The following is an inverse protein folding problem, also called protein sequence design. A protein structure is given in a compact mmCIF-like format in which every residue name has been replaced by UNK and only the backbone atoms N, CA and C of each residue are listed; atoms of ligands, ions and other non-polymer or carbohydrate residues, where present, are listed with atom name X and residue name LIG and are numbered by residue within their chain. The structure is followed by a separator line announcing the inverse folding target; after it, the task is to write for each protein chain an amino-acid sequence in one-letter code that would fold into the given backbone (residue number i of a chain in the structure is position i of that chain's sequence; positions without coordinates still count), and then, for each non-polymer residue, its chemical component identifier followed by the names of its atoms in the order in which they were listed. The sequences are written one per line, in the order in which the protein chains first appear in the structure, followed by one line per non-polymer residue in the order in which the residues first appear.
data_IF_109795424199
#
_entry.id   IF_109795424199
#
_cell.length_a   1.000
_cell.length_b   1.000
_cell.length_c   1.000
_cell.angle_alpha   90.00
_cell.angle_beta   90.00
_cell.angle_gamma   90.00
#
_symmetry.space_group_name_H-M   'P 1'
#
loop_
_entity.id
_entity.type
_entity.pdbx_description
1 polymer ?
#
# COMPACT_ATOMS: atom_id res chain seq x y z
N UNK A 1 22.51 -20.15 18.08
CA UNK A 1 22.35 -18.49 18.78
C UNK A 1 22.20 -17.92 17.54
N UNK A 2 21.18 -16.91 17.98
CA UNK A 2 21.19 -15.33 16.90
C UNK A 2 22.02 -14.40 17.79
N UNK A 3 22.52 -14.03 16.25
CA UNK A 3 23.25 -12.92 16.86
C UNK A 3 22.85 -11.47 16.24
N UNK A 4 22.62 -10.37 16.52
CA UNK A 4 22.36 -8.76 16.14
C UNK A 4 23.32 -8.09 16.53
N UNK A 5 23.91 -7.52 15.12
CA UNK A 5 24.85 -7.33 15.21
C UNK A 5 23.66 -5.21 14.84
N UNK A 6 24.72 -4.32 15.71
CA UNK A 6 23.79 -3.03 15.82
C UNK A 6 25.36 -2.11 15.04
N UNK A 7 25.40 -1.99 13.76
CA UNK A 7 26.31 -0.80 13.36
C UNK A 7 25.17 0.13 12.82
N UNK A 8 24.62 1.23 13.41
CA UNK A 8 23.46 2.43 12.73
C UNK A 8 24.57 4.14 12.94
N UNK A 9 24.14 5.03 12.45
CA UNK A 9 24.83 6.45 12.74
C UNK A 9 22.56 6.67 13.45
N UNK A 10 23.48 7.24 14.58
CA UNK A 10 21.48 7.80 15.39
C UNK A 10 21.92 9.38 15.80
N UNK A 11 20.45 9.90 15.04
CA UNK A 11 20.30 10.98 15.64
C UNK A 11 19.90 11.44 17.05
N UNK A 12 20.57 11.37 17.67
CA UNK A 12 19.86 11.36 19.24
C UNK A 12 19.53 12.83 19.92
N UNK A 13 19.73 13.30 18.88
CA UNK A 13 19.48 14.92 19.00
C UNK A 13 17.83 15.25 19.12
N UNK A 14 17.37 13.96 18.78
CA UNK A 14 15.61 13.67 18.50
C UNK A 14 15.38 13.71 19.93
N UNK A 15 16.13 12.72 20.46
CA UNK A 15 15.30 12.64 22.00
C UNK A 15 14.97 13.58 22.84
N UNK A 16 15.63 14.65 23.04
CA UNK A 16 15.51 15.72 23.99
C UNK A 16 14.46 16.62 23.52
N UNK A 17 13.47 16.57 22.69
CA UNK A 17 12.18 17.09 22.53
C UNK A 17 10.84 16.67 22.91
N UNK A 18 10.38 17.37 23.76
CA UNK A 18 9.14 17.28 23.69
C UNK A 18 8.44 16.86 21.95
N UNK A 19 7.63 15.75 21.76
CA UNK A 19 7.17 15.15 21.07
C UNK A 19 5.60 15.05 20.80
N UNK A 20 4.71 15.41 19.70
CA UNK A 20 3.59 15.65 19.86
C UNK A 20 2.97 14.11 19.94
N UNK A 21 1.82 13.87 20.34
CA UNK A 21 0.57 13.00 20.65
C UNK A 21 -0.17 13.14 19.65
N UNK A 22 -0.99 12.26 19.29
CA UNK A 22 -2.41 12.70 18.98
C UNK A 22 -3.75 11.72 18.99
N UNK A 23 -4.75 11.95 19.03
CA UNK A 23 -5.91 10.38 18.95
C UNK A 23 -5.89 10.87 17.98
N UNK A 24 -6.35 9.53 17.42
CA UNK A 24 -7.38 9.72 15.58
C UNK A 24 -8.31 8.67 15.70
N UNK A 25 -8.76 8.82 14.65
CA UNK A 25 -10.25 7.96 14.54
C UNK A 25 -9.97 7.61 12.86
N UNK A 26 -10.71 6.01 12.45
CA UNK A 26 -10.90 5.84 11.08
C UNK A 26 -11.44 7.13 10.46
N UNK A 27 -11.18 7.69 9.23
CA UNK A 27 -11.71 8.26 8.87
C UNK A 27 -12.50 7.80 7.09
N UNK A 28 -13.50 6.91 6.69
CA UNK A 28 -13.97 6.84 5.45
C UNK A 28 -14.36 7.87 4.61
N UNK A 29 -13.51 7.72 3.37
CA UNK A 29 -14.12 8.80 2.12
C UNK A 29 -15.92 8.67 1.87
N UNK A 30 -16.65 9.88 1.88
CA UNK A 30 -18.17 9.88 1.84
C UNK A 30 -18.39 9.78 0.21
N UNK A 31 -19.53 9.99 0.28
CA UNK A 31 -19.98 10.20 -1.67
C UNK A 31 -19.47 11.52 -1.72
N UNK A 32 -19.56 12.31 -0.98
CA UNK A 32 -19.19 13.97 -0.99
C UNK A 32 -17.48 13.85 -1.16
N UNK A 33 -16.99 13.25 -0.76
CA UNK A 33 -15.07 13.25 -1.18
C UNK A 33 -15.04 12.57 -2.24
N UNK A 34 -15.92 11.84 -2.59
CA UNK A 34 -15.59 11.06 -4.06
C UNK A 34 -16.13 12.07 -5.23
N UNK A 35 -16.96 12.78 -5.25
CA UNK A 35 -17.29 13.97 -5.90
C UNK A 35 -16.25 14.96 -5.65
N UNK A 36 -15.71 15.06 -5.08
CA UNK A 36 -14.91 16.24 -4.76
C UNK A 36 -13.57 15.78 -5.15
N UNK A 37 -12.91 14.58 -4.93
CA UNK A 37 -11.98 14.25 -5.49
C UNK A 37 -11.74 13.80 -7.25
N UNK A 38 -12.84 13.01 -7.32
CA UNK A 38 -13.07 13.10 -8.85
C UNK A 38 -13.01 14.56 -10.31
N UNK A 39 -14.13 15.07 -9.63
CA UNK A 39 -14.31 16.82 -9.87
C UNK A 39 -12.45 17.25 -10.05
N UNK A 40 -11.87 16.86 -8.94
CA UNK A 40 -10.47 17.78 -8.59
C UNK A 40 -9.15 16.77 -9.81
N UNK A 41 -9.00 15.71 -9.56
CA UNK A 41 -8.39 14.98 -10.67
C UNK A 41 -8.29 15.27 -12.17
N UNK A 42 -9.75 14.85 -12.50
CA UNK A 42 -10.13 14.50 -13.45
C UNK A 42 -10.27 15.69 -14.50
N UNK A 43 -9.96 15.70 -15.95
CA UNK A 43 -10.25 16.47 -16.87
C UNK A 43 -11.60 16.80 -17.09
N UNK A 44 -11.74 18.05 -16.89
CA UNK A 44 -13.77 18.71 -16.71
C UNK A 44 -14.39 17.37 -17.98
N UNK A 45 -15.35 17.00 -17.77
CA UNK A 45 -16.53 16.00 -18.46
C UNK A 45 -15.78 15.10 -18.76
N UNK A 46 -14.72 14.31 -18.79
CA UNK A 46 -14.24 13.17 -19.18
C UNK A 46 -14.52 12.10 -18.35
N UNK A 47 -14.83 12.20 -17.19
CA UNK A 47 -14.81 11.32 -16.12
C UNK A 47 -16.15 10.66 -16.21
N UNK A 48 -16.89 9.85 -15.63
CA UNK A 48 -17.97 8.82 -15.47
C UNK A 48 -17.56 7.79 -14.38
N UNK A 49 -18.79 7.21 -14.00
CA UNK A 49 -19.50 6.34 -12.82
C UNK A 49 -18.64 4.80 -14.21
N UNK A 50 -18.17 3.99 -13.35
CA UNK A 50 -17.65 2.41 -14.03
C UNK A 50 -18.03 1.50 -13.29
N UNK A 51 -19.50 0.81 -13.27
CA UNK A 51 -19.48 -0.59 -12.69
C UNK A 51 -18.29 -1.68 -13.26
N UNK A 52 -17.71 -2.73 -12.31
CA UNK A 52 -17.27 -3.57 -12.54
C UNK A 52 -18.36 -4.52 -14.08
N UNK A 53 -17.55 -5.55 -14.34
CA UNK A 53 -18.15 -6.35 -15.59
C UNK A 53 -19.34 -7.76 -14.95
N UNK A 54 -19.19 -7.69 -13.77
CA UNK A 54 -20.15 -8.70 -12.91
C UNK A 54 -21.25 -7.57 -12.36
N UNK A 55 -21.06 -6.26 -12.56
CA UNK A 55 -22.29 -5.58 -12.23
C UNK A 55 -23.22 -5.08 -13.30
N UNK A 56 -22.85 -5.33 -14.43
CA UNK A 56 -23.53 -4.81 -16.17
C UNK A 56 -24.31 -5.67 -16.18
N UNK A 57 -25.48 -5.26 -16.90
CA UNK A 57 -26.30 -5.84 -17.87
C UNK A 57 -25.31 -7.29 -18.43
N UNK A 58 -26.15 -8.47 -19.14
CA UNK A 58 -25.53 -9.48 -19.66
C UNK A 58 -25.81 -8.87 -21.36
N UNK A 59 -26.18 -7.68 -21.62
CA UNK A 59 -26.43 -6.46 -22.84
C UNK A 59 -24.95 -5.73 -23.08
N UNK A 60 -24.83 -4.93 -22.00
CA UNK A 60 -23.68 -4.28 -21.89
C UNK A 60 -22.34 -4.97 -22.02
N UNK A 61 -22.11 -6.15 -21.21
CA UNK A 61 -21.37 -7.12 -21.27
C UNK A 61 -20.84 -7.69 -22.44
N UNK A 62 -22.22 -7.79 -23.16
CA UNK A 62 -22.00 -8.02 -24.66
C UNK A 62 -21.71 -7.16 -26.04
N UNK A 63 -21.97 -6.04 -25.57
CA UNK A 63 -21.48 -5.05 -26.27
C UNK A 63 -20.10 -4.25 -26.36
N UNK A 64 -19.99 -4.13 -24.67
CA UNK A 64 -18.27 -4.46 -24.50
C UNK A 64 -17.40 -5.37 -25.07
N UNK A 65 -17.53 -6.59 -25.30
CA UNK A 65 -16.79 -7.80 -26.10
C UNK A 65 -17.11 -7.43 -27.55
N UNK A 66 -18.31 -6.88 -28.19
CA UNK A 66 -17.93 -6.86 -29.63
C UNK A 66 -16.95 -5.67 -29.70
N UNK A 67 -17.18 -4.80 -28.72
CA UNK A 67 -16.41 -3.28 -29.26
C UNK A 67 -14.92 -3.68 -29.08
N UNK A 68 -14.28 -4.69 -28.28
CA UNK A 68 -12.95 -4.82 -28.00
C UNK A 68 -12.55 -5.79 -29.39
N UNK A 69 -13.58 -6.81 -29.57
CA UNK A 69 -13.48 -7.18 -30.68
C UNK A 69 -13.18 -6.59 -32.12
N UNK A 70 -14.01 -5.22 -32.10
CA UNK A 70 -13.58 -4.33 -33.20
C UNK A 70 -12.39 -3.67 -33.15
N UNK A 71 -12.02 -3.12 -32.15
CA UNK A 71 -10.79 -2.55 -31.21
C UNK A 71 -9.53 -3.16 -32.16
N UNK A 72 -9.78 -4.45 -31.49
CA UNK A 72 -8.40 -5.47 -31.42
C UNK A 72 -8.45 -6.05 -33.38
N UNK A 73 -9.45 -6.05 -34.33
CA UNK A 73 -9.03 -5.92 -35.63
C UNK A 73 -8.56 -4.90 -36.22
N UNK A 74 -8.12 -3.70 -35.45
CA UNK A 74 -7.33 -2.66 -35.77
C UNK A 74 -5.99 -2.69 -35.85
N UNK A 75 -5.61 -4.05 -34.97
CA UNK A 75 -4.25 -4.26 -35.08
C UNK A 75 -3.66 -4.73 -36.09
N UNK A 76 -2.49 -4.51 -36.89
CA UNK A 76 -2.11 -5.83 -37.54
C UNK A 76 -1.44 -7.10 -36.95
N UNK A 77 -1.15 -7.07 -35.89
CA UNK A 77 -0.28 -8.15 -34.97
C UNK A 77 -1.08 -8.31 -33.51
N UNK A 78 -1.62 -9.03 -33.30
CA UNK A 78 -1.91 -9.62 -32.08
C UNK A 78 -0.92 -8.64 -30.32
N UNK A 79 0.49 -9.09 -30.80
CA UNK A 79 1.52 -8.98 -29.79
C UNK A 79 1.67 -7.00 -29.84
N UNK A 80 0.97 -6.22 -30.62
CA UNK A 80 0.97 -4.84 -30.89
C UNK A 80 -0.41 -4.33 -29.92
N UNK A 81 -1.06 -5.62 -29.46
CA UNK A 81 -2.56 -4.93 -28.94
C UNK A 81 -1.80 -4.95 -27.31
N UNK A 82 -2.13 -3.75 -26.53
CA UNK A 82 -1.91 -3.19 -25.36
C UNK A 82 -2.93 -4.10 -24.10
N UNK A 83 -1.67 -4.49 -23.71
CA UNK A 83 -1.98 -5.74 -22.77
C UNK A 83 -3.09 -5.00 -21.49
N UNK A 84 -3.15 -3.44 -20.94
CA UNK A 84 -4.80 -3.57 -20.70
C UNK A 84 -5.91 -3.42 -21.12
N UNK A 85 -6.05 -3.27 -22.29
CA UNK A 85 -7.00 -3.73 -23.57
C UNK A 85 -7.02 -4.94 -23.28
N UNK A 86 -6.51 -5.93 -23.81
CA UNK A 86 -6.42 -7.45 -23.46
C UNK A 86 -6.80 -8.21 -21.98
N UNK A 87 -6.57 -7.49 -21.09
CA UNK A 87 -7.06 -7.60 -19.49
C UNK A 87 -8.35 -7.27 -19.51
N UNK A 88 -8.53 -6.06 -19.83
CA UNK A 88 -10.06 -5.88 -19.89
C UNK A 88 -10.69 -6.59 -20.41
N UNK A 89 -10.88 -6.88 -22.20
CA UNK A 89 -11.15 -7.73 -22.82
C UNK A 89 -11.64 -9.05 -21.61
N UNK A 90 -10.47 -9.55 -21.64
CA UNK A 90 -10.42 -10.84 -20.33
C UNK A 90 -11.63 -10.85 -19.54
N UNK A 91 -11.86 -9.72 -18.65
CA UNK A 91 -12.60 -9.34 -17.88
C UNK A 91 -14.10 -9.75 -18.20
N UNK A 92 -14.43 -8.94 -19.17
CA UNK A 92 -15.78 -8.84 -19.84
C UNK A 92 -16.07 -9.77 -20.66
N UNK A 93 -15.33 -10.87 -21.12
CA UNK A 93 -15.64 -12.41 -21.06
C UNK A 93 -15.48 -13.51 -20.53
N UNK A 94 -14.70 -13.20 -19.11
CA UNK A 94 -14.63 -14.13 -17.90
C UNK A 94 -16.24 -13.78 -17.10
N UNK A 95 -16.39 -12.56 -17.06
CA UNK A 95 -18.03 -12.20 -16.68
C UNK A 95 -19.47 -13.00 -17.73
N UNK A 96 -19.04 -12.50 -19.21
CA UNK A 96 -20.33 -13.42 -19.88
C UNK A 96 -20.24 -14.57 -19.75
N UNK A 97 -19.17 -15.54 -19.46
CA UNK A 97 -18.89 -17.12 -19.55
C UNK A 97 -19.51 -17.30 -18.29
N UNK A 98 -19.15 -16.76 -17.20
CA UNK A 98 -19.88 -16.95 -15.73
C UNK A 98 -21.40 -17.48 -16.01
N UNK A 99 -22.25 -16.90 -16.96
CA UNK A 99 -23.41 -16.19 -17.41
C UNK A 99 -24.07 -16.24 -15.63
N UNK A 100 -23.48 -15.42 -14.55
CA UNK A 100 -24.19 -14.67 -13.28
C UNK A 100 -24.02 -13.18 -13.96
N UNK A 101 -24.83 -12.80 -13.78
CA UNK A 101 -24.97 -11.57 -13.90
C UNK A 101 -25.67 -10.99 -12.33
N UNK A 102 -25.30 -10.05 -11.96
CA UNK A 102 -25.65 -9.25 -10.91
C UNK A 102 -26.00 -7.63 -11.15
N UNK A 103 -26.44 -7.23 -12.41
CA UNK A 103 -27.13 -5.69 -12.50
C UNK A 103 -27.18 -4.73 -11.32
N UNK A 104 -26.49 -3.59 -11.27
CA UNK A 104 -26.83 -2.67 -10.39
C UNK A 104 -27.51 -1.84 -11.02
N UNK A 105 -28.73 -1.66 -10.72
CA UNK A 105 -29.36 -0.59 -11.63
C UNK A 105 -28.45 1.04 -11.07
N UNK A 106 -28.23 2.13 -11.86
CA UNK A 106 -28.04 3.37 -11.56
C UNK A 106 -28.18 4.49 -12.58
N UNK A 107 -28.40 5.29 -12.37
CA UNK A 107 -28.62 6.74 -13.04
C UNK A 107 -26.90 7.19 -13.64
N UNK A 108 -26.09 6.94 -13.80
CA UNK A 108 -24.70 7.33 -13.33
C UNK A 108 -24.17 8.00 -12.41
N UNK A 109 -24.32 8.50 -11.18
CA UNK A 109 -24.32 9.37 -9.92
C UNK A 109 -23.30 8.64 -9.54
N UNK A 110 -21.76 9.27 -9.15
CA UNK A 110 -20.95 8.91 -8.53
C UNK A 110 -20.79 8.71 -7.31
N UNK A 111 -20.97 7.48 -6.70
CA UNK A 111 -21.46 7.64 -5.62
C UNK A 111 -20.91 5.85 -4.94
N UNK A 112 -20.88 5.75 -4.11
CA UNK A 112 -20.82 3.81 -3.36
C UNK A 112 -21.45 3.05 -4.08
N UNK A 113 -21.83 1.88 -4.22
CA UNK A 113 -22.56 0.93 -4.24
C UNK A 113 -21.78 -0.31 -3.92
N UNK A 114 -23.16 -1.13 -2.79
CA UNK A 114 -22.64 -2.10 -2.40
C UNK A 114 -22.38 -3.15 -3.37
N UNK A 115 -21.47 -4.06 -2.59
CA UNK A 115 -21.22 -5.34 -3.51
C UNK A 115 -21.96 -6.70 -2.71
N UNK A 116 -21.97 -7.90 -3.66
CA UNK A 116 -23.04 -9.00 -2.59
C UNK A 116 -22.08 -9.39 -1.26
N UNK A 117 -21.13 -9.01 -1.49
CA UNK A 117 -20.23 -9.43 -0.15
C UNK A 117 -20.85 -8.34 0.47
N UNK A 118 -21.85 -8.18 2.24
CA UNK A 118 -22.42 -7.51 2.41
C UNK A 118 -21.36 -6.60 3.50
N UNK A 119 -20.24 -6.54 2.81
CA UNK A 119 -19.00 -5.76 3.94
C UNK A 119 -18.41 -5.08 2.40
N UNK A 120 -18.29 -4.70 2.01
CA UNK A 120 -17.68 -4.01 0.68
C UNK A 120 -18.61 -2.50 0.07
N UNK A 121 -18.35 -1.96 0.18
CA UNK A 121 -18.84 -0.66 -0.89
C UNK A 121 -17.64 -0.11 -1.79
N UNK A 122 -18.05 -0.22 -3.00
CA UNK A 122 -17.25 0.36 -4.15
C UNK A 122 -17.74 1.57 -4.62
N UNK A 123 -16.57 2.15 -5.46
CA UNK A 123 -16.70 3.64 -6.24
C UNK A 123 -15.69 3.68 -7.30
N UNK A 124 -16.34 3.59 -8.25
CA UNK A 124 -15.28 3.01 -9.87
C UNK A 124 -14.94 4.52 -10.91
N UNK A 125 -14.28 5.16 -11.05
CA UNK A 125 -14.87 6.49 -12.06
C UNK A 125 -13.33 6.03 -13.14
N UNK A 126 -13.68 6.39 -14.20
CA UNK A 126 -12.96 6.42 -15.29
C UNK A 126 -12.91 7.42 -15.82
N UNK A 127 -12.08 8.22 -16.41
CA UNK A 127 -11.65 9.12 -16.94
C UNK A 127 -10.27 9.93 -17.30
N UNK A 128 -10.02 11.10 -17.77
CA UNK A 128 -8.41 11.41 -18.55
C UNK A 128 -7.98 12.46 -17.25
N UNK A 129 -6.84 12.29 -17.23
CA UNK A 129 -5.79 12.96 -16.26
C UNK A 129 -4.69 13.53 -17.31
N UNK A 130 -4.91 14.91 -18.06
CA UNK A 130 -3.98 15.68 -18.85
C UNK A 130 -4.24 14.68 -20.15
N UNK A 131 -5.41 14.33 -20.41
CA UNK A 131 -5.69 13.92 -21.77
C UNK A 131 -5.01 12.06 -21.79
N UNK A 132 -4.54 11.20 -20.36
CA UNK A 132 -4.17 10.20 -20.52
C UNK A 132 -5.55 9.41 -19.81
N UNK A 133 -5.72 7.91 -19.56
CA UNK A 133 -6.56 7.44 -18.93
C UNK A 133 -5.93 6.72 -17.80
N UNK A 134 -7.13 6.85 -16.76
CA UNK A 134 -6.70 6.56 -15.46
C UNK A 134 -8.30 6.34 -14.82
N UNK A 135 -8.19 5.47 -14.04
CA UNK A 135 -9.50 4.95 -12.94
C UNK A 135 -8.98 5.15 -11.59
N UNK A 136 -9.83 5.88 -10.91
CA UNK A 136 -10.26 5.92 -9.58
C UNK A 136 -11.13 5.22 -8.68
N UNK A 137 -10.33 4.84 -8.13
CA UNK A 137 -11.45 3.66 -7.11
C UNK A 137 -11.27 3.89 -5.97
N UNK A 138 -12.35 3.92 -5.06
CA UNK A 138 -12.76 4.36 -3.63
C UNK A 138 -13.15 2.30 -3.36
N UNK A 139 -12.42 2.33 -2.47
CA UNK A 139 -12.64 0.52 -1.53
C UNK A 139 -12.98 0.69 -0.20
N UNK A 140 -13.92 0.27 0.76
CA UNK A 140 -14.51 0.10 1.72
C UNK A 140 -15.06 -0.94 2.24
N UNK A 141 -13.96 -1.46 3.37
CA UNK A 141 -14.47 -2.21 4.06
C UNK A 141 -14.44 -2.78 5.26
N UNK A 142 -14.70 -3.67 5.95
CA UNK A 142 -14.75 -3.56 7.49
C UNK A 142 -13.23 -2.90 8.07
N UNK A 143 -12.55 -3.44 7.38
CA UNK A 143 -11.04 -3.85 7.33
C UNK A 143 -9.62 -2.22 7.26
N UNK A 144 -10.25 -1.80 5.80
CA UNK A 144 -9.67 -1.09 4.81
C UNK A 144 -11.15 0.02 4.54
N UNK A 145 -10.20 1.27 4.32
CA UNK A 145 -10.30 2.16 3.36
C UNK A 145 -9.36 2.75 2.35
N UNK A 146 -9.69 2.70 1.33
CA UNK A 146 -8.45 3.01 -0.29
C UNK A 146 -9.12 3.62 -1.14
N UNK A 147 -8.43 4.54 -1.26
CA UNK A 147 -8.27 5.39 -2.83
C UNK A 147 -7.48 4.86 -3.51
N UNK A 148 -7.28 4.32 -4.98
CA UNK A 148 -7.16 3.67 -5.68
C UNK A 148 -6.86 4.78 -6.81
N UNK A 149 -6.19 5.52 -7.41
CA UNK A 149 -5.71 5.92 -9.03
C UNK A 149 -4.74 5.20 -9.38
N UNK A 150 -5.12 4.58 -10.53
CA UNK A 150 -4.06 4.09 -11.32
C UNK A 150 -4.46 4.48 -12.97
N UNK A 151 -3.36 4.02 -13.89
CA UNK A 151 -3.14 4.73 -15.41
C UNK A 151 -3.96 3.92 -15.75
N UNK A 152 -4.33 3.78 -17.50
CA UNK A 152 -4.73 3.05 -18.25
C UNK A 152 -6.11 1.34 -17.67
N UNK A 153 -6.53 1.94 -16.50
CA UNK A 153 -7.68 1.18 -16.07
C UNK A 153 -7.09 -0.46 -15.66
N UNK A 154 -5.92 -0.58 -15.80
CA UNK A 154 -5.58 -1.77 -15.16
C UNK A 154 -5.37 -2.31 -13.49
N UNK A 155 -6.21 -2.73 -12.93
CA UNK A 155 -6.82 -3.02 -11.40
C UNK A 155 -5.74 -4.02 -11.55
N UNK A 156 -4.92 -4.69 -12.75
CA UNK A 156 -3.89 -6.08 -12.40
C UNK A 156 -2.77 -4.83 -11.89
N UNK A 157 -2.44 -3.87 -12.22
CA UNK A 157 -1.02 -2.99 -12.25
C UNK A 157 -1.09 -2.76 -10.63
N UNK A 158 -2.67 -2.96 -9.95
CA UNK A 158 -2.49 -2.11 -8.14
C UNK A 158 -2.34 -3.60 -7.57
N UNK A 159 -2.92 -5.13 -8.03
CA UNK A 159 -2.50 -5.94 -7.33
C UNK A 159 -1.49 -6.88 -7.28
N UNK A 160 -1.52 -7.35 -8.85
CA UNK A 160 -0.93 -8.09 -9.55
C UNK A 160 0.84 -7.26 -9.82
N UNK A 161 1.45 -6.31 -9.74
CA UNK A 161 2.07 -5.41 -9.93
C UNK A 161 2.85 -5.36 -8.10
N UNK A 162 2.52 -5.52 -7.35
CA UNK A 162 3.03 -5.40 -5.78
C UNK A 162 4.11 -6.83 -5.61
N UNK A 163 3.58 -8.08 -6.62
CA UNK A 163 4.41 -9.08 -6.54
C UNK A 163 5.66 -8.95 -7.86
N UNK A 164 5.30 -8.01 -8.42
CA UNK A 164 6.27 -8.09 -9.64
C UNK A 164 7.26 -6.20 -9.58
N UNK A 165 6.74 -5.32 -8.77
CA UNK A 165 7.33 -4.52 -8.24
C UNK A 165 8.59 -4.76 -7.06
N UNK A 166 10.13 -4.45 -7.32
CA UNK A 166 10.95 -4.51 -5.94
C UNK A 166 11.52 -3.17 -5.89
N UNK A 167 11.42 -2.68 -4.72
CA UNK A 167 12.47 -1.51 -4.08
C UNK A 167 13.57 -1.79 -4.36
N UNK A 168 14.63 -0.94 -4.71
CA UNK A 168 16.24 -1.22 -4.90
C UNK A 168 17.10 -0.43 -4.51
N UNK A 169 17.63 -0.98 -3.53
CA UNK A 169 18.72 -0.16 -2.93
C UNK A 169 19.76 1.00 -3.88
N UNK A 170 19.51 2.15 -3.74
CA UNK A 170 19.89 3.01 -4.52
C UNK A 170 21.70 2.82 -4.98
N UNK A 171 22.42 2.51 -4.38
CA UNK A 171 23.55 1.97 -4.22
C UNK A 171 23.88 0.38 -5.37
N UNK A 172 22.90 -0.23 -5.74
CA UNK A 172 22.59 -1.43 -6.34
C UNK A 172 22.44 -0.92 -7.73
N UNK A 173 21.70 -0.03 -7.57
CA UNK A 173 20.93 0.66 -9.17
C UNK A 173 21.75 0.56 -10.38
N UNK A 174 22.90 0.90 -10.08
CA UNK A 174 24.36 0.87 -11.58
C UNK A 174 24.33 -0.02 -11.54
N UNK A 175 24.92 -1.24 -10.78
CA UNK A 175 25.54 -2.22 -10.55
C UNK A 175 23.88 -3.53 -11.68
N UNK A 176 23.06 -3.48 -11.22
CA UNK A 176 21.47 -3.91 -11.92
C UNK A 176 21.20 -3.83 -12.83
N UNK A 177 20.61 -2.46 -13.73
CA UNK A 177 20.70 -1.61 -14.57
C UNK A 177 21.62 -1.25 -15.44
N UNK A 178 23.03 -1.52 -15.07
CA UNK A 178 24.17 -0.70 -16.11
C UNK A 178 23.08 0.62 -16.45
N UNK A 179 23.64 1.13 -17.63
CA UNK A 179 23.86 2.45 -17.90
C UNK A 179 22.50 3.08 -18.58
N UNK A 180 21.62 1.42 -18.69
CA UNK A 180 20.48 2.37 -19.43
C UNK A 180 19.05 1.88 -18.45
N UNK A 181 19.56 2.26 -17.57
CA UNK A 181 17.89 2.04 -16.57
C UNK A 181 18.12 3.59 -16.10
N UNK A 182 16.61 4.40 -16.77
CA UNK A 182 16.97 5.61 -15.95
C UNK A 182 15.09 6.08 -16.38
N UNK A 183 14.48 6.08 -15.11
CA UNK A 183 13.32 6.77 -15.30
C UNK A 183 13.62 8.24 -15.70
N UNK A 184 12.66 9.19 -16.30
CA UNK A 184 12.76 10.33 -16.92
C UNK A 184 12.68 11.34 -15.65
N UNK A 185 12.00 10.61 -14.78
CA UNK A 185 12.14 11.75 -13.31
C UNK A 185 13.19 11.48 -12.10
N UNK A 186 13.72 12.47 -11.26
CA UNK A 186 14.33 12.35 -10.33
C UNK A 186 13.83 11.78 -9.47
N UNK A 187 14.59 11.12 -8.25
CA UNK A 187 13.87 11.31 -7.37
C UNK A 187 12.98 12.26 -6.18
N UNK A 188 13.41 13.51 -6.85
CA UNK A 188 12.51 14.56 -5.68
C UNK A 188 11.85 14.78 -6.68
N UNK A 189 11.61 14.52 -8.30
CA UNK A 189 10.63 14.49 -9.14
C UNK A 189 9.35 13.85 -8.96
N UNK A 190 9.84 12.46 -8.61
CA UNK A 190 8.64 11.75 -8.24
C UNK A 190 7.90 11.69 -6.83
N UNK A 191 8.69 12.62 -5.97
CA UNK A 191 8.22 12.90 -5.03
C UNK A 191 7.33 14.42 -4.95
N UNK A 192 7.92 15.02 -5.90
CA UNK A 192 6.70 16.25 -6.01
C UNK A 192 5.55 15.93 -6.86
N UNK A 193 5.34 15.23 -7.81
CA UNK A 193 4.42 14.73 -8.83
C UNK A 193 3.24 14.11 -7.96
N UNK A 194 3.66 13.15 -6.62
CA UNK A 194 2.90 12.44 -6.00
C UNK A 194 2.11 13.42 -4.93
N UNK A 195 3.08 14.26 -4.44
CA UNK A 195 3.03 15.44 -2.99
C UNK A 195 1.64 16.42 -4.01
N UNK A 196 1.99 17.07 -5.49
CA UNK A 196 1.00 17.46 -6.13
C UNK A 196 0.06 17.02 -6.60
N UNK A 197 -0.10 15.67 -6.60
CA UNK A 197 -1.11 15.14 -6.87
C UNK A 197 -2.55 14.65 -5.75
N UNK A 198 -1.41 14.53 -4.71
CA UNK A 198 -2.43 14.46 -3.42
C UNK A 198 -3.16 15.42 -3.16
N UNK A 199 -1.90 16.62 -3.10
CA UNK A 199 -2.78 18.36 -2.62
C UNK A 199 -3.61 18.71 -3.76
N UNK A 200 -4.09 18.10 -5.26
CA UNK A 200 -4.79 18.25 -5.86
C UNK A 200 -6.06 18.08 -5.90
N UNK A 201 -6.08 16.86 -5.11
CA UNK A 201 -7.33 14.95 -4.23
C UNK A 201 -7.23 16.32 -2.87
N UNK A 202 -6.84 17.50 -2.72
CA UNK A 202 -7.24 17.99 -1.21
C UNK A 202 -6.95 17.01 0.15
N UNK A 203 -5.75 16.31 -0.55
CA UNK A 203 -5.39 15.22 1.05
C UNK A 203 -3.80 15.95 1.37
N UNK A 204 -3.78 16.90 1.82
CA UNK A 204 -2.78 17.27 2.40
C UNK A 204 -2.15 17.30 4.02
N UNK A 205 -1.91 16.05 4.29
CA UNK A 205 -2.02 15.71 5.61
C UNK A 205 -0.71 14.69 5.54
N UNK A 206 -0.28 14.55 4.36
CA UNK A 206 0.71 13.07 4.29
C UNK A 206 1.77 13.92 3.61
N UNK A 207 3.30 12.93 4.11
CA UNK A 207 4.25 13.55 3.12
C UNK A 207 4.85 12.26 2.62
N UNK A 208 5.86 12.42 1.52
CA UNK A 208 6.21 11.22 0.93
C UNK A 208 8.33 11.40 2.11
N UNK A 209 8.21 9.70 1.97
CA UNK A 209 8.96 8.96 3.51
C UNK A 209 10.19 8.61 2.62
N UNK A 210 10.27 7.89 1.55
CA UNK A 210 11.05 7.56 0.67
C UNK A 210 10.80 7.39 -0.86
N UNK A 211 11.52 6.88 -1.23
CA UNK A 211 10.98 7.33 -3.11
C UNK A 211 12.50 6.01 -3.42
N UNK A 212 12.41 5.47 -3.74
CA UNK A 212 13.06 4.00 -4.33
C UNK A 212 13.62 3.46 -5.89
N UNK A 213 14.48 3.77 -6.20
CA UNK A 213 14.38 3.27 -7.81
C UNK A 213 13.78 1.50 -7.97
N UNK A 214 13.12 0.87 -8.88
CA UNK A 214 12.15 0.18 -9.32
C UNK A 214 12.69 -0.91 -9.87
N UNK A 215 12.87 -2.23 -9.75
CA UNK A 215 12.91 -3.17 -10.91
C UNK A 215 11.28 -3.88 -11.16
N UNK A 216 10.91 -3.55 -12.23
CA UNK A 216 9.77 -3.96 -12.97
C UNK A 216 9.82 -5.52 -13.67
N UNK A 217 8.75 -6.33 -13.36
CA UNK A 217 9.71 -7.28 -14.01
C UNK A 217 8.06 -7.82 -14.61
N UNK A 218 8.01 -8.06 -15.98
CA UNK A 218 6.64 -7.80 -16.92
C UNK A 218 6.70 -9.76 -17.16
N UNK A 219 6.35 -10.64 -17.21
CA UNK A 219 5.40 -11.92 -17.79
C UNK A 219 5.71 -11.31 -19.42
N UNK A 220 5.92 -11.98 -20.30
CA UNK A 220 5.47 -12.35 -21.63
C UNK A 220 4.59 -13.07 -21.97
N UNK A 221 3.27 -12.40 -22.38
CA UNK A 221 2.16 -13.30 -22.66
C UNK A 221 2.22 -13.93 -23.77
N UNK A 222 1.54 -14.98 -23.81
CA UNK A 222 0.66 -15.36 -24.92
C UNK A 222 -0.41 -15.31 -25.15
N UNK A 223 -1.31 -14.47 -26.49
CA UNK A 223 -2.76 -14.04 -26.61
C UNK A 223 -2.96 -15.52 -27.82
N UNK A 224 -4.15 -16.40 -27.05
CA UNK A 224 -4.93 -16.86 -28.00
C UNK A 224 -5.84 -16.19 -28.96
N UNK A 225 -6.64 -17.08 -29.79
CA UNK A 225 -7.81 -16.84 -30.85
C UNK A 225 -8.88 -15.92 -30.35
N UNK A 226 -9.14 -16.50 -29.39
CA UNK A 226 -10.40 -15.48 -28.17
C UNK A 226 -9.61 -14.37 -27.17
N UNK A 227 -8.11 -13.66 -27.36
CA UNK A 227 -8.01 -12.70 -27.13
C UNK A 227 -7.70 -13.34 -25.53
N UNK A 228 -7.74 -14.52 -25.19
CA UNK A 228 -7.59 -14.50 -23.69
C UNK A 228 -5.54 -14.53 -23.88
N UNK A 229 -5.71 -14.05 -22.31
CA UNK A 229 -3.70 -13.56 -22.25
C UNK A 229 -3.56 -14.38 -21.21
N UNK A 230 -2.31 -15.17 -21.45
CA UNK A 230 -1.61 -16.45 -20.33
C UNK A 230 -0.27 -15.74 -19.74
N UNK A 231 0.19 -15.99 -19.06
CA UNK A 231 2.05 -15.74 -18.83
C UNK A 231 2.50 -17.24 -19.20
N UNK A 232 3.33 -16.44 -20.70
CA UNK A 232 4.55 -17.80 -20.90
C UNK A 232 5.80 -18.14 -20.06
N UNK A 233 5.72 -18.90 -19.12
CA UNK A 233 6.38 -19.04 -18.21
C UNK A 233 7.96 -19.45 -18.80
N UNK A 234 7.91 -19.96 -20.25
CA UNK A 234 8.94 -20.51 -20.60
C UNK A 234 9.75 -19.51 -21.18
N UNK A 235 9.56 -18.33 -21.90
CA UNK A 235 10.24 -17.19 -22.07
C UNK A 235 10.52 -16.20 -20.96
N UNK A 236 11.59 -16.01 -21.09
CA UNK A 236 12.45 -14.69 -19.95
C UNK A 236 11.33 -13.65 -20.01
N UNK A 237 11.26 -13.03 -18.70
CA UNK A 237 10.26 -12.00 -18.48
C UNK A 237 11.29 -10.70 -18.83
N UNK A 238 10.56 -9.60 -19.19
CA UNK A 238 11.27 -8.39 -19.85
C UNK A 238 11.50 -7.75 -18.36
N UNK A 239 12.85 -7.33 -17.77
CA UNK A 239 13.29 -6.42 -16.49
C UNK A 239 13.58 -4.85 -16.91
N UNK A 240 12.83 -4.24 -16.20
CA UNK A 240 13.15 -3.04 -16.63
C UNK A 240 13.22 -1.83 -15.16
N UNK A 241 14.25 -1.37 -15.02
CA UNK A 241 14.41 -0.20 -14.07
C UNK A 241 13.74 1.10 -14.26
N UNK A 242 12.76 1.29 -14.67
CA UNK A 242 12.66 2.70 -15.32
C UNK A 242 11.24 3.55 -14.63
N UNK A 243 11.49 3.14 -13.28
CA UNK A 243 10.33 3.46 -12.64
C UNK A 243 10.77 3.94 -10.85
N UNK A 244 9.51 4.37 -9.75
CA UNK A 244 10.40 4.34 -8.73
C UNK A 244 8.62 4.43 -7.97
N UNK A 245 9.07 3.23 -6.69
CA UNK A 245 8.38 3.11 -5.53
C UNK A 245 8.50 4.28 -4.85
N UNK A 246 7.45 4.87 -4.42
CA UNK A 246 7.36 6.19 -3.64
C UNK A 246 5.78 6.23 -2.16
N UNK A 247 6.69 6.08 -1.12
CA UNK A 247 6.46 5.82 -0.07
C UNK A 247 6.06 6.93 1.15
N UNK A 248 5.04 7.01 1.70
CA UNK A 248 4.59 8.35 2.80
C UNK A 248 3.37 7.51 3.65
N UNK A 249 3.45 8.51 4.25
CA UNK A 249 2.41 8.74 5.32
C UNK A 249 1.82 10.21 6.08
N UNK A 250 1.20 9.75 7.20
CA UNK A 250 0.55 11.03 7.56
C UNK A 250 1.93 11.66 8.38
N UNK A 251 2.10 12.72 8.35
CA UNK A 251 3.23 14.23 9.56
C UNK A 251 2.54 14.32 10.74
N UNK A 252 3.24 14.43 11.83
CA UNK A 252 2.61 15.10 13.03
C UNK A 252 3.56 15.75 13.40
N UNK A 253 3.70 17.10 13.47
CA UNK A 253 5.04 17.98 13.52
C UNK A 253 5.91 17.45 13.11
N UNK A 254 6.20 17.35 12.12
CA UNK A 254 7.48 16.69 11.35
C UNK A 254 8.13 15.26 11.78
N UNK A 255 7.43 14.62 12.46
CA UNK A 255 7.18 13.31 12.65
C UNK A 255 6.53 12.62 11.73
N UNK A 256 7.33 11.56 11.15
CA UNK A 256 6.63 10.32 10.32
C UNK A 256 6.49 9.23 10.71
N UNK A 257 5.54 8.01 10.06
CA UNK A 257 6.02 7.33 10.14
C UNK A 257 7.22 6.41 9.71
N UNK A 258 7.76 5.36 10.18
CA UNK A 258 8.86 4.89 9.48
C UNK A 258 8.30 3.87 8.51
N UNK A 259 9.21 4.10 7.31
CA UNK A 259 8.61 2.49 6.17
C UNK A 259 9.54 1.15 6.81
N UNK A 260 8.56 0.24 7.06
CA UNK A 260 9.05 -0.81 7.02
C UNK A 260 8.12 -2.00 5.79
N UNK A 261 8.82 -2.65 5.86
CA UNK A 261 7.85 -4.20 5.08
C UNK A 261 6.87 -4.30 5.83
N UNK A 262 6.51 -4.63 7.04
CA UNK A 262 5.43 -4.93 7.80
C UNK A 262 4.14 -3.64 7.80
N UNK A 263 4.57 -2.45 7.38
CA UNK A 263 3.64 -1.47 7.49
C UNK A 263 2.64 -1.73 6.14
N UNK A 264 3.34 -2.98 5.26
CA UNK A 264 2.06 -3.11 3.90
C UNK A 264 1.46 -4.87 4.41
N UNK A 265 1.67 -5.27 5.78
CA UNK A 265 1.06 -6.69 5.91
C UNK A 265 -0.48 -6.10 6.68
N UNK A 266 -1.45 -5.79 5.80
CA UNK A 266 -2.90 -5.39 6.30
C UNK A 266 -3.45 -6.09 7.23
N UNK A 267 -3.09 -7.69 7.63
CA UNK A 267 -3.64 -8.57 7.78
C UNK A 267 -2.20 -9.48 8.73
N UNK A 268 -2.71 -8.81 10.54
CA UNK A 268 -2.58 -9.51 11.27
C UNK A 268 -3.89 -10.63 12.52
N UNK A 269 -4.06 -11.21 11.99
CA UNK A 269 -4.91 -12.44 12.46
C UNK A 269 -4.05 -12.53 13.77
N UNK A 270 -4.37 -12.67 15.06
CA UNK A 270 -4.10 -13.78 15.61
C UNK A 270 -4.86 -15.22 15.57
N UNK A 271 -4.08 -15.79 14.63
CA UNK A 271 -4.21 -17.07 14.47
C UNK A 271 -4.66 -18.32 15.89
N UNK A 272 -4.15 -17.76 16.81
CA UNK A 272 -3.83 -19.04 18.09
C UNK A 272 -5.67 -18.68 19.07
N UNK A 273 -6.64 -17.04 18.54
CA UNK A 273 -7.82 -16.94 19.06
C UNK A 273 -8.71 -17.03 18.07
N UNK A 274 -8.77 -17.73 16.74
CA UNK A 274 -9.51 -17.51 15.97
C UNK A 274 -10.29 -19.05 16.19
N UNK A 275 -11.47 -19.37 16.09
CA UNK A 275 -12.11 -20.24 15.95
C UNK A 275 -12.20 -20.84 14.50
N UNK A 276 -11.36 -21.99 14.59
CA UNK A 276 -11.40 -23.18 13.37
C UNK A 276 -12.73 -24.35 13.66
N UNK A 277 -13.02 -24.59 12.16
CA UNK A 277 -13.64 -25.75 12.32
C UNK A 277 -13.31 -27.56 12.01
N UNK A 278 -13.55 -27.58 12.36
CA UNK A 278 -12.81 -29.41 11.96
C UNK A 278 -12.21 -29.74 11.02
N UNK A 279 -12.03 -28.70 9.96
CA UNK A 279 -11.45 -28.95 8.42
C UNK A 279 -10.52 -27.52 8.54
N UNK A 280 -10.17 -27.08 9.62
CA UNK A 280 -9.52 -26.08 9.90
C UNK A 280 -9.61 -24.50 9.52
N UNK A 281 -11.11 -24.36 8.72
CA UNK A 281 -11.48 -23.36 8.39
C UNK A 281 -12.00 -22.20 9.11
N UNK A 282 -11.53 -21.14 9.66
CA UNK A 282 -11.40 -20.12 10.66
C UNK A 282 -13.22 -19.64 9.80
N UNK A 283 -13.85 -19.88 11.18
CA UNK A 283 -15.16 -19.43 11.57
C UNK A 283 -15.84 -18.71 11.72
N UNK A 284 -14.61 -17.67 12.65
CA UNK A 284 -15.34 -16.23 13.01
C UNK A 284 -14.26 -15.33 12.53
N UNK A 285 -14.59 -14.81 11.52
CA UNK A 285 -13.94 -13.31 10.89
C UNK A 285 -14.52 -12.16 11.20
N UNK A 286 -15.41 -11.72 12.00
CA UNK A 286 -15.94 -10.83 12.98
C UNK A 286 -15.07 -10.58 13.83
N UNK A 287 -14.67 -10.70 14.70
CA UNK A 287 -14.10 -10.39 15.98
C UNK A 287 -12.82 -9.58 16.19
N UNK A 288 -11.71 -9.54 15.29
CA UNK A 288 -10.71 -9.30 14.92
C UNK A 288 -10.08 -8.06 13.72
N UNK A 289 -11.02 -6.95 13.40
CA UNK A 289 -10.94 -6.22 12.53
C UNK A 289 -10.27 -5.33 13.11
N UNK A 290 -9.28 -5.60 12.47
CA UNK A 290 -8.45 -3.84 13.01
C UNK A 290 -7.90 -3.20 12.00
N UNK A 291 -8.41 -1.92 11.54
CA UNK A 291 -8.20 -1.11 10.42
C UNK A 291 -6.69 -0.83 10.43
N UNK A 292 -6.04 -1.47 8.57
CA UNK A 292 -5.31 -1.11 8.04
C UNK A 292 -4.11 0.20 9.04
N UNK A 293 -2.77 0.11 8.27
CA UNK A 293 -2.21 1.23 8.53
C UNK A 293 -2.07 2.05 7.54
N UNK A 294 -2.51 3.43 8.16
CA UNK A 294 -2.44 4.99 6.80
C UNK A 294 -0.74 4.50 6.35
N UNK A 295 -1.28 4.54 5.17
CA UNK A 295 -0.17 4.91 4.03
C UNK A 295 -0.71 5.42 2.86
N UNK A 296 0.44 5.69 2.28
CA UNK A 296 0.56 6.25 1.02
C UNK A 296 1.56 5.52 0.16
N UNK A 297 1.34 5.12 -1.04
CA UNK A 297 1.84 4.16 -2.13
C UNK A 297 1.85 4.85 -3.16
N UNK A 298 3.01 4.88 -4.19
CA UNK A 298 3.18 5.33 -5.61
C UNK A 298 3.83 4.42 -6.68
N UNK A 299 3.81 4.62 -7.84
CA UNK A 299 4.38 4.21 -8.62
C UNK A 299 4.55 5.31 -10.06
N UNK A 300 6.12 6.03 -9.95
CA UNK A 300 6.48 6.80 -10.82
C UNK A 300 7.29 5.95 -11.83
N UNK A 301 6.44 6.23 -13.09
CA UNK A 301 7.32 5.93 -14.24
C UNK A 301 7.82 7.02 -15.43
N UNK A 302 8.18 6.36 -16.67
CA UNK A 302 8.92 7.69 -17.99
C UNK A 302 7.46 8.58 -18.26
N UNK A 303 6.21 8.40 -18.13
CA UNK A 303 5.10 8.72 -18.31
C UNK A 303 4.59 9.34 -17.38
N UNK A 304 4.91 9.40 -16.18
CA UNK A 304 3.99 10.17 -15.25
C UNK A 304 3.88 8.84 -13.71
N UNK A 305 2.91 9.23 -12.87
CA UNK A 305 2.19 8.36 -11.90
C UNK A 305 1.18 7.18 -13.01
N UNK A 306 1.91 5.82 -12.62
CA UNK A 306 1.37 4.41 -12.86
C UNK A 306 0.24 4.74 -11.69
N UNK A 307 0.51 4.55 -10.61
CA UNK A 307 -0.40 4.51 -9.61
C UNK A 307 -0.23 4.90 -8.11
N UNK A 308 -1.52 5.67 -7.46
CA UNK A 308 -1.22 6.03 -6.33
C UNK A 308 -2.43 5.76 -5.36
N UNK A 309 -1.93 4.82 -4.42
CA UNK A 309 -2.96 4.37 -3.38
C UNK A 309 -2.27 5.14 -2.17
N UNK A 310 -3.97 5.55 -1.40
CA UNK A 310 -3.94 5.89 -0.08
C UNK A 310 -4.67 5.31 1.14
N UNK A 311 -4.07 4.34 1.44
CA UNK A 311 -4.87 3.50 2.40
C UNK A 311 -5.37 4.13 3.63
N UNK A 312 -6.56 3.26 4.66
CA UNK A 312 -6.96 3.61 5.50
C UNK A 312 -6.35 4.59 6.20
N UNK A 313 -7.35 6.11 5.73
CA UNK A 313 -7.21 7.78 5.93
C UNK A 313 -7.09 7.41 7.35
N UNK A 314 -7.34 8.15 8.60
CA UNK A 314 -7.58 8.74 9.60
C UNK A 314 -7.74 10.07 10.06
N UNK A 315 -8.59 10.16 11.20
CA UNK A 315 -9.20 11.75 11.18
C UNK A 315 -8.07 11.56 12.57
N UNK A 316 -7.25 13.20 12.81
CA UNK A 316 -6.74 13.47 13.82
C UNK A 316 -8.07 14.42 14.83
N UNK A 317 -8.19 13.85 15.89
CA UNK A 317 -9.26 14.65 16.62
C UNK A 317 -8.53 15.36 18.07
N UNK A 318 -7.78 15.00 18.38
CA UNK A 318 -6.74 16.17 19.43
C UNK A 318 -5.55 15.99 18.83
N UNK A 319 -4.29 16.61 19.03
CA UNK A 319 -3.03 16.80 19.02
C UNK A 319 -2.73 17.55 20.44
N UNK A 320 -1.84 16.77 21.14
CA UNK A 320 -1.11 17.27 22.26
C UNK A 320 0.22 17.12 21.97
N UNK A 321 0.88 18.79 21.47
CA UNK A 321 2.50 19.22 21.60
C UNK A 321 3.20 19.19 22.64
N UNK A 322 2.50 19.40 23.78
CA UNK A 322 3.37 19.89 24.87
C UNK A 322 3.37 18.82 26.20
N UNK A 323 3.00 17.17 25.60
CA UNK A 323 2.67 16.46 26.78
C UNK A 323 3.87 15.23 27.11
N UNK A 324 4.54 15.11 26.08
CA UNK A 324 5.48 13.89 25.65
C UNK A 324 6.79 14.53 26.26
N UNK A 325 7.41 14.43 27.51
CA UNK A 325 8.70 14.03 28.18
C UNK A 325 9.15 12.89 27.22
N UNK A 326 10.27 12.91 26.44
CA UNK A 326 10.87 11.52 25.90
C UNK A 326 11.98 11.06 26.62
N UNK A 327 12.01 9.86 26.85
CA UNK A 327 13.25 9.29 27.14
C UNK A 327 14.39 9.70 26.76
N UNK A 328 15.76 9.86 27.51
CA UNK A 328 16.75 9.48 26.62
C UNK A 328 17.07 8.42 25.83
N UNK A 329 18.40 9.00 24.83
CA UNK A 329 18.03 7.62 23.78
C UNK A 329 18.71 6.56 24.33
N UNK A 330 20.12 6.90 25.44
CA UNK A 330 20.55 5.66 26.26
C UNK A 330 19.77 4.94 27.18
N UNK A 331 18.01 5.52 27.55
CA UNK A 331 17.73 4.74 28.02
C UNK A 331 16.77 3.51 27.48
N UNK A 332 16.37 4.30 25.90
CA UNK A 332 15.83 3.50 25.03
C UNK A 332 16.36 2.63 24.20
N UNK A 333 18.18 2.80 24.34
CA UNK A 333 18.94 1.79 24.28
C UNK A 333 19.48 0.79 25.03
N UNK A 334 19.24 1.39 25.85
CA UNK A 334 19.28 -0.01 27.04
C UNK A 334 18.11 -1.35 27.11
N UNK A 335 16.71 -0.82 27.05
CA UNK A 335 15.80 -1.77 26.52
C UNK A 335 15.83 -2.25 25.44
N UNK A 336 16.05 -1.70 24.45
CA UNK A 336 16.50 -2.51 23.07
C UNK A 336 17.09 -3.49 23.55
N UNK A 337 18.50 -3.38 24.07
CA UNK A 337 19.60 -4.97 23.85
C UNK A 337 19.24 -4.85 25.02
N UNK A 338 18.43 -5.06 26.23
CA UNK A 338 17.18 -6.08 27.08
C UNK A 338 16.84 -6.84 26.34
N UNK A 339 16.29 -6.44 25.84
CA UNK A 339 14.95 -7.05 24.73
C UNK A 339 16.00 -8.14 23.59
N UNK A 340 17.01 -7.32 22.64
CA UNK A 340 17.64 -7.85 21.64
C UNK A 340 18.45 -9.32 22.75
N UNK A 341 18.44 -9.26 23.63
CA UNK A 341 19.60 -10.29 24.01
C UNK A 341 18.13 -11.73 24.83
N UNK A 342 17.36 -10.78 25.28
CA UNK A 342 16.25 -11.68 25.62
C UNK A 342 15.93 -12.86 24.69
N UNK A 343 15.20 -11.98 23.15
CA UNK A 343 14.45 -12.70 21.92
C UNK A 343 15.14 -13.41 21.06
N UNK A 344 16.53 -13.80 21.16
CA UNK A 344 17.63 -14.04 20.07
C UNK A 344 17.30 -15.47 20.53
N UNK A 345 16.26 -16.49 19.63
CA UNK A 345 16.02 -17.66 19.86
C UNK A 345 16.33 -18.45 18.62
N UNK A 346 16.70 -18.44 17.65
CA UNK A 346 17.21 -18.87 16.54
C UNK A 346 18.45 -18.56 16.02
N UNK A 347 19.22 -19.42 15.05
CA UNK A 347 20.80 -19.71 14.25
C UNK A 347 20.53 -17.86 13.32
N UNK A 348 19.39 -17.23 13.65
CA UNK A 348 19.53 -16.40 12.41
C UNK A 348 20.71 -15.00 12.82
N UNK A 349 20.80 -14.35 11.57
CA UNK A 349 21.94 -13.41 12.10
C UNK A 349 21.26 -12.01 11.62
N UNK A 350 20.86 -11.23 12.10
CA UNK A 350 20.40 -9.78 12.21
C UNK A 350 21.24 -8.71 11.84
N UNK A 351 21.26 -7.87 11.20
CA UNK A 351 22.40 -6.62 11.06
C UNK A 351 21.18 -5.36 11.25
N UNK A 352 21.22 -4.45 12.50
CA UNK A 352 20.26 -3.42 12.83
C UNK A 352 21.53 -2.40 12.02
N UNK A 353 21.00 -1.46 10.94
CA UNK A 353 21.32 -0.78 10.45
C UNK A 353 21.49 0.55 10.22
N UNK A 354 19.85 1.18 10.50
CA UNK A 354 19.32 1.88 10.68
C UNK A 354 18.78 2.26 12.23
N UNK A 355 18.94 3.14 12.88
CA UNK A 355 17.74 3.19 14.01
C UNK A 355 17.06 4.53 14.04
N UNK A 356 16.02 5.05 13.43
CA UNK A 356 15.16 6.22 13.36
C UNK A 356 14.12 6.40 14.36
N UNK A 357 13.73 7.70 14.20
CA UNK A 357 13.06 8.21 15.26
C UNK A 357 11.43 8.53 14.43
N UNK A 358 10.56 8.12 14.93
CA UNK A 358 9.25 8.40 13.82
C UNK A 358 8.16 8.13 14.87
N UNK A 359 6.73 8.48 13.96
CA UNK A 359 5.65 7.50 14.14
C UNK A 359 4.96 6.03 14.60
N UNK A 360 4.59 5.90 15.14
CA UNK A 360 3.82 4.62 15.90
C UNK A 360 2.39 5.15 15.84
N UNK A 361 1.73 3.84 14.99
CA UNK A 361 -0.15 3.73 15.58
C UNK A 361 -0.06 2.84 17.08
N UNK A 362 -0.85 3.02 18.08
CA UNK A 362 -1.53 2.05 18.92
C UNK A 362 -3.21 2.28 18.28
N UNK A 363 -3.69 1.10 18.79
CA UNK A 363 -4.86 0.63 18.78
C UNK A 363 -5.46 0.85 20.13
N UNK A 364 -6.15 1.99 20.84
CA UNK A 364 -7.62 1.61 21.74
C UNK A 364 -8.72 0.98 21.47
N UNK A 365 -8.53 -0.50 22.20
CA UNK A 365 -9.64 -1.61 22.68
C UNK A 365 -10.74 -1.09 22.52
N UNK A 366 -11.07 -0.19 23.46
CA UNK A 366 -11.77 0.57 24.07
C UNK A 366 -13.00 1.42 23.61
N UNK A 367 -12.44 2.04 22.88
CA UNK A 367 -12.96 3.12 21.71
C UNK A 367 -12.71 3.10 20.13
N UNK A 368 -12.61 2.09 19.68
CA UNK A 368 -12.18 2.26 18.54
C UNK A 368 -11.41 3.49 17.86
N UNK A 369 -10.77 4.15 18.78
CA UNK A 369 -9.43 5.00 18.55
C UNK A 369 -7.75 4.25 18.86
N UNK A 370 -7.11 5.35 17.37
CA UNK A 370 -5.94 4.94 17.56
C UNK A 370 -5.19 6.43 18.29
N UNK A 371 -4.04 5.80 18.80
CA UNK A 371 -2.71 6.74 19.60
C UNK A 371 -1.90 6.82 18.40
N UNK A 372 -1.05 7.84 17.70
CA UNK A 372 0.34 8.53 17.02
C UNK A 372 0.83 8.78 18.28
N UNK A 373 1.84 8.32 18.48
CA UNK A 373 2.92 8.44 19.77
C UNK A 373 4.43 8.48 19.17
N UNK A 374 5.11 8.88 19.89
CA UNK A 374 6.84 8.72 19.03
C UNK A 374 7.27 7.86 19.52
N UNK A 375 8.16 7.03 18.55
CA UNK A 375 8.56 5.63 18.58
C UNK A 375 10.03 5.67 18.12
N UNK A 376 11.23 5.11 18.20
CA UNK A 376 12.58 4.44 17.99
C UNK A 376 11.98 3.28 17.22
N UNK A 377 12.34 2.80 16.54
CA UNK A 377 12.42 2.08 15.44
C UNK A 377 14.26 1.21 15.14
N UNK A 378 14.44 0.11 15.64
CA UNK A 378 15.82 -0.92 15.12
C UNK A 378 15.50 -1.43 14.03
N UNK A 379 15.69 -0.89 12.60
CA UNK A 379 15.65 -1.55 11.20
C UNK A 379 16.63 -1.96 11.09
N UNK A 380 16.70 -3.59 10.60
CA UNK A 380 17.03 -4.78 10.17
C UNK A 380 17.28 -4.86 8.68
N UNK A 381 18.03 -4.64 7.99
CA UNK A 381 18.51 -4.84 6.44
C UNK A 381 18.26 -6.44 6.28
N UNK A 382 17.39 -6.74 5.15
CA UNK A 382 17.38 -8.15 4.98
C UNK A 382 18.73 -8.90 4.68
N UNK A 383 18.26 -10.56 4.50
CA UNK A 383 20.13 -11.01 4.25
C UNK A 383 20.58 -11.26 2.72
N UNK A 384 21.68 -11.74 3.35
CA UNK A 384 22.74 -11.64 1.39
C UNK A 384 21.74 -11.83 -0.23
N UNK A 385 20.54 -12.90 0.47
CA UNK A 385 20.02 -13.01 -0.55
C UNK A 385 18.72 -11.82 -1.20
N UNK A 386 18.73 -11.18 -0.67
CA UNK A 386 18.08 -9.51 -0.37
C UNK A 386 18.44 -8.27 -0.73
N UNK A 387 19.98 -8.48 -1.01
CA UNK A 387 20.77 -7.23 -0.61
C UNK A 387 20.32 -6.16 -2.00
N UNK A 388 20.30 -6.81 -3.27
CA UNK A 388 20.25 -5.75 -4.46
C UNK A 388 18.34 -4.82 -3.58
N UNK A 389 17.75 -4.95 -2.95
CA UNK A 389 16.16 -4.76 -2.45
C UNK A 389 16.00 -4.16 -1.51
N UNK A 390 15.11 -3.40 -1.22
CA UNK A 390 15.13 -2.61 0.08
C UNK A 390 14.43 -2.90 0.83
N UNK A 391 14.65 -3.89 1.76
CA UNK A 391 13.58 -4.74 2.62
C UNK A 391 13.44 -4.19 3.80
N UNK A 392 13.00 -2.71 4.42
CA UNK A 392 13.88 -3.02 5.78
C UNK A 392 12.60 -3.36 6.84
N UNK A 393 13.00 -4.26 7.72
CA UNK A 393 12.16 -4.97 8.79
C UNK A 393 12.25 -4.35 9.97
N UNK A 394 11.36 -3.85 10.95
CA UNK A 394 11.49 -2.82 12.22
C UNK A 394 12.20 -4.18 13.21
N UNK A 395 12.91 -4.45 13.66
CA UNK A 395 13.46 -5.37 14.47
C UNK A 395 12.76 -5.61 16.30
N UNK A 396 12.38 -3.93 16.67
CA UNK A 396 12.51 -3.91 17.63
C UNK A 396 12.01 -1.96 17.30
N UNK A 397 10.79 -2.18 18.10
CA UNK A 397 10.43 -0.56 18.31
C UNK A 397 10.08 -0.18 19.65
N UNK A 398 10.14 0.44 20.20
CA UNK A 398 9.95 1.59 21.58
C UNK A 398 9.54 2.61 21.34
N UNK A 399 8.29 2.58 22.63
CA UNK A 399 7.96 3.86 22.62
C UNK A 399 8.92 5.16 23.47
N UNK A 400 9.17 6.25 22.75
CA UNK A 400 9.98 7.07 22.97
C UNK A 400 9.36 7.74 24.42
N UNK A 401 8.38 7.61 25.09
CA UNK A 401 7.45 7.92 26.35
C UNK A 401 8.08 7.34 27.63
N UNK A 402 7.64 6.10 27.24
CA UNK A 402 7.70 4.91 28.45
C UNK A 402 8.29 4.01 27.97
N UNK A 403 9.32 3.66 27.10
CA UNK A 403 9.92 2.40 26.75
C UNK A 403 9.41 1.19 27.04
N UNK A 404 8.29 1.13 26.54
CA UNK A 404 6.55 0.11 25.95
C UNK A 404 7.41 -0.31 24.95
N UNK A 405 7.34 -1.87 24.60
CA UNK A 405 8.34 -2.36 23.17
C UNK A 405 7.07 -2.69 22.71
N UNK A 406 6.87 -2.81 21.14
CA UNK A 406 5.97 -2.92 20.40
C UNK A 406 6.66 -3.78 19.14
N UNK A 407 5.51 -4.48 19.15
CA UNK A 407 5.31 -5.32 18.11
C UNK A 407 4.43 -4.44 16.71
N UNK A 408 5.65 -4.00 15.68
CA UNK A 408 5.17 -3.25 15.05
C UNK A 408 4.23 -4.01 13.72
N UNK A 409 4.66 -5.43 13.92
CA UNK A 409 3.96 -5.77 12.62
C UNK A 409 2.26 -6.26 13.28
N UNK A 410 1.82 -6.09 14.40
CA UNK A 410 1.01 -6.55 14.97
C UNK A 410 0.34 -5.26 15.48
N UNK A 411 0.49 -3.91 15.96
CA UNK A 411 0.67 -2.76 16.30
C UNK A 411 -0.16 -3.04 17.65
N UNK A 412 0.45 -4.05 18.56
CA UNK A 412 0.44 -4.41 19.82
C UNK A 412 1.61 -3.65 20.77
N UNK A 413 1.02 -3.46 21.83
CA UNK A 413 2.16 -3.63 23.28
C UNK A 413 2.19 -5.11 23.47
N UNK A 414 3.51 -5.03 23.45
CA UNK A 414 4.15 -6.40 23.54
C UNK A 414 4.08 -6.07 25.52
N UNK A 415 3.39 -6.35 26.04
CA UNK A 415 2.66 -6.67 27.42
C UNK A 415 3.35 -7.95 27.55
N UNK A 416 4.60 -8.46 28.68
CA UNK A 416 5.13 -8.68 29.09
C UNK A 416 4.04 -9.37 29.96
N UNK A 417 2.95 -10.01 29.92
CA UNK A 417 1.88 -10.79 30.73
C UNK A 417 3.55 -11.84 31.43
N UNK A 418 3.77 -11.43 32.50
CA UNK A 418 4.55 -11.79 33.51
C UNK A 418 3.43 -12.37 34.14
N UNK A 419 3.56 -14.46 33.45
CA UNK A 419 2.75 -15.09 33.90
C UNK A 419 3.50 -15.57 35.77
N UNK A 420 2.83 -14.38 36.39
CA UNK A 420 2.96 -14.85 37.72
C UNK A 420 2.07 -16.03 38.20
N UNK A 421 2.49 -17.34 38.60
CA UNK A 421 1.39 -17.96 38.99
C UNK A 421 0.37 -18.57 38.54
#
# INVERSE_FOLDING_TARGET
HTTVNVDADVNTSLSTQSAPVATAVRCDYTNEDITRIAAAIFDEGSYKLFLPYSHQSKEDITAACDAFAETFATYADKSEIPYNLLAECSYAQSAKASGVFDPIETDGTIQYYPTVKEFCNYCNIRGTIDGKDYQLSFVQTRKHCMLVLHKDYNEELTYGLFNQLSPIRPDMLETLAGSDNICSYSTEGASTLVTDTLSRMGINDYVVTGVFPTQTIRPVYDIDDAYQVSANYNKEPVISYDSYLVYGGRSLDALTPVYTTANFQTELTDYESMDQDENGTITNYEDYTFYGYESITANVGNDGLNYLIVSNPMKIETIDVDMANTLDFSQVDAIAQDYINKHTFDETVYDITDIRYGLIRLSNEADDSYQLLPAWYYVAEGNEESKPYYFPSAYVVINAIDGSIYNNELGYIYQHRNKSD
#
